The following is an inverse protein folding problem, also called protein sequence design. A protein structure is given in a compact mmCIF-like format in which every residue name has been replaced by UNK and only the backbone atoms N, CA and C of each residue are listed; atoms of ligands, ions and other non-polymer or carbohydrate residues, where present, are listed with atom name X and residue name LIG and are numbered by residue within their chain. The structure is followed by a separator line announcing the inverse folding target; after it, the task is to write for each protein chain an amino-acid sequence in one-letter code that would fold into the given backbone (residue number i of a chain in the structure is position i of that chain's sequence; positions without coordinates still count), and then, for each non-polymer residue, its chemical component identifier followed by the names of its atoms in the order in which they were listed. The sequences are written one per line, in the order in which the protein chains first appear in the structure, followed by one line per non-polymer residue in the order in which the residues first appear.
data_IF_579608067216
#
_entry.id   IF_579608067216
#
_cell.length_a   1.000
_cell.length_b   1.000
_cell.length_c   1.000
_cell.angle_alpha   90.00
_cell.angle_beta   90.00
_cell.angle_gamma   90.00
#
_symmetry.space_group_name_H-M   'P 1'
#
loop_
_entity.id
_entity.type
_entity.pdbx_description
1 polymer ?
#
# COMPACT_ATOMS: atom_id res chain seq x y z
N UNK A 1 -18.16 19.10 16.65
CA UNK A 1 -17.94 18.77 16.54
C UNK A 1 -18.00 18.25 16.02
N UNK A 2 -17.77 18.53 16.30
CA UNK A 2 -17.81 18.19 15.79
C UNK A 2 -17.02 17.92 15.55
N UNK A 3 -16.88 17.42 15.46
CA UNK A 3 -16.38 17.32 15.12
C UNK A 3 -15.94 17.76 14.92
N UNK A 4 -15.74 17.30 15.13
CA UNK A 4 -15.40 16.60 14.94
C UNK A 4 -14.90 15.55 14.68
N UNK A 5 -14.98 15.50 15.34
CA UNK A 5 -14.48 14.89 14.70
C UNK A 5 -14.14 14.39 14.26
N UNK A 6 -14.22 14.94 14.61
CA UNK A 6 -14.16 14.77 14.43
C UNK A 6 -13.46 13.97 13.84
N UNK A 7 -13.45 14.18 14.62
CA UNK A 7 -12.32 13.53 14.71
C UNK A 7 -11.85 12.49 14.77
N UNK A 8 -11.67 12.59 14.95
CA UNK A 8 -11.36 11.44 14.99
C UNK A 8 -11.68 10.53 14.67
N UNK A 9 -11.92 10.73 14.91
CA UNK A 9 -12.64 8.82 14.61
C UNK A 9 -11.93 8.18 13.56
N UNK A 10 -11.78 8.87 12.23
CA UNK A 10 -11.03 7.71 11.51
C UNK A 10 -9.60 7.06 11.73
N UNK A 11 -9.00 6.11 12.42
CA UNK A 11 -7.98 5.78 12.59
C UNK A 11 -6.78 6.10 11.10
N UNK A 12 -5.70 6.18 11.16
CA UNK A 12 -4.65 6.76 10.51
C UNK A 12 -4.43 5.46 9.43
N UNK A 13 -5.12 4.24 9.27
CA UNK A 13 -5.19 3.17 8.23
C UNK A 13 -6.26 3.60 7.36
N UNK A 14 -7.21 4.31 7.71
CA UNK A 14 -8.65 4.72 7.11
C UNK A 14 -8.36 5.76 6.70
N UNK A 15 -7.62 6.95 6.91
CA UNK A 15 -7.61 8.06 6.46
C UNK A 15 -6.20 7.16 5.13
N UNK A 16 -5.09 6.50 5.28
CA UNK A 16 -4.65 6.38 4.57
C UNK A 16 -4.90 5.55 3.40
N UNK A 17 -5.98 4.97 3.93
CA UNK A 17 -6.83 4.14 2.23
C UNK A 17 -7.44 4.29 1.89
N UNK A 18 -8.54 5.87 2.00
CA UNK A 18 -9.02 6.15 1.16
C UNK A 18 -8.20 7.29 0.38
N UNK A 19 -6.97 7.92 0.97
CA UNK A 19 -5.99 8.77 0.51
C UNK A 19 -5.24 7.67 -1.09
N UNK A 20 -4.88 6.43 -1.06
CA UNK A 20 -4.64 5.79 -1.89
C UNK A 20 -5.65 5.45 -2.70
N UNK A 21 -6.87 5.42 -2.62
CA UNK A 21 -8.60 4.59 -3.37
C UNK A 21 -7.87 4.61 -4.67
N UNK A 22 -7.96 5.75 -4.97
CA UNK A 22 -7.89 6.50 -6.57
C UNK A 22 -6.45 6.38 -7.25
N UNK A 23 -5.22 5.86 -7.38
CA UNK A 23 -3.90 5.31 -6.57
C UNK A 23 -3.52 3.96 -7.21
N UNK A 24 -2.67 3.98 -8.92
CA UNK A 24 -1.69 3.08 -9.47
C UNK A 24 -0.79 2.38 -8.18
N UNK A 25 -0.70 1.32 -8.08
CA UNK A 25 0.57 0.71 -7.52
C UNK A 25 1.72 1.46 -6.97
N UNK A 26 1.77 1.91 -8.71
CA UNK A 26 3.47 3.21 -8.14
C UNK A 26 2.83 4.04 -7.40
N UNK A 27 1.84 4.60 -7.85
CA UNK A 27 1.48 5.72 -7.07
C UNK A 27 1.85 5.58 -5.75
N UNK A 28 0.97 4.36 -5.11
CA UNK A 28 1.02 4.37 -3.70
C UNK A 28 1.85 3.83 -3.21
N UNK A 29 3.17 3.30 -3.78
CA UNK A 29 4.74 3.54 -3.59
C UNK A 29 5.15 4.49 -3.22
N UNK A 30 5.01 5.30 -3.93
CA UNK A 30 5.76 6.76 -4.08
C UNK A 30 5.08 7.44 -2.72
N UNK A 31 3.98 7.62 -2.85
CA UNK A 31 3.36 8.14 -1.86
C UNK A 31 3.70 7.95 -1.02
N UNK A 32 3.55 6.27 -0.52
CA UNK A 32 3.49 6.16 1.19
C UNK A 32 5.57 6.11 1.40
N UNK A 33 6.63 6.40 0.41
CA UNK A 33 7.78 6.04 0.33
C UNK A 33 8.36 4.93 0.46
N UNK A 34 7.36 3.63 0.04
CA UNK A 34 7.72 2.20 0.03
C UNK A 34 8.36 1.69 -1.48
N UNK A 35 8.61 2.68 -2.34
CA UNK A 35 8.94 2.36 -3.78
C UNK A 35 10.33 1.81 -3.41
N UNK A 36 11.52 2.24 -2.86
CA UNK A 36 12.61 2.08 -2.77
C UNK A 36 12.58 0.41 -2.01
N UNK A 37 11.83 0.25 -1.16
CA UNK A 37 12.27 -1.51 -0.82
C UNK A 37 11.36 -2.39 -1.40
N UNK A 38 10.48 -1.77 -2.37
CA UNK A 38 9.38 -2.35 -2.98
C UNK A 38 10.82 -3.16 -4.12
N UNK A 39 11.40 -1.88 -4.74
CA UNK A 39 12.13 -2.76 -5.73
C UNK A 39 13.15 -3.38 -5.53
N UNK A 40 13.92 -3.41 -3.99
CA UNK A 40 14.87 -4.37 -3.52
C UNK A 40 14.56 -5.47 -3.32
N UNK A 41 13.12 -5.26 -2.45
CA UNK A 41 12.63 -7.19 -2.34
C UNK A 41 12.52 -7.54 -3.56
N UNK A 42 11.82 -7.11 -4.84
CA UNK A 42 11.33 -7.65 -6.01
C UNK A 42 12.80 -8.02 -6.73
N UNK A 43 13.67 -7.26 -6.84
CA UNK A 43 15.04 -7.91 -7.12
C UNK A 43 15.24 -9.01 -6.56
N UNK A 44 15.49 -8.71 -5.17
CA UNK A 44 15.70 -10.02 -3.91
C UNK A 44 15.20 -11.20 -4.53
N UNK A 45 13.65 -10.98 -4.89
CA UNK A 45 12.94 -11.86 -5.53
C UNK A 45 12.61 -12.67 -4.11
N UNK A 46 12.28 -11.76 -2.92
CA UNK A 46 11.66 -11.93 -1.41
C UNK A 46 10.40 -11.52 -1.47
N UNK A 47 9.31 -12.78 -2.04
CA UNK A 47 8.25 -12.87 -2.30
C UNK A 47 7.22 -12.50 -0.82
N UNK A 48 7.42 -12.81 0.29
CA UNK A 48 7.18 -12.20 1.46
C UNK A 48 7.58 -10.83 1.86
N UNK A 49 8.37 -10.45 1.34
CA UNK A 49 7.91 -8.74 1.86
C UNK A 49 7.57 -8.01 1.00
N UNK A 50 7.70 -8.62 -0.88
CA UNK A 50 6.99 -7.82 -1.58
C UNK A 50 5.59 -7.74 -1.17
N UNK A 51 5.13 -9.33 -0.76
CA UNK A 51 3.64 -9.24 0.12
C UNK A 51 2.80 -8.02 0.58
N UNK A 52 4.08 -8.39 2.09
CA UNK A 52 3.57 -7.19 3.11
C UNK A 52 3.45 -5.97 1.89
N UNK A 53 4.41 -5.77 1.76
CA UNK A 53 4.91 -3.97 1.15
C UNK A 53 3.10 -3.99 0.47
N UNK A 54 3.14 -4.72 -0.39
CA UNK A 54 1.57 -4.07 -1.60
C UNK A 54 0.67 -4.40 0.06
N UNK A 55 0.38 -5.48 0.56
CA UNK A 55 -0.95 -5.13 1.48
C UNK A 55 -0.54 -4.26 1.92
N UNK A 56 0.47 -3.46 3.23
CA UNK A 56 0.21 -2.39 3.27
C UNK A 56 -0.52 -1.29 3.09
N UNK A 57 -0.11 -1.19 1.23
CA UNK A 57 -0.59 0.38 0.62
C UNK A 57 -2.28 -0.63 0.02
N UNK A 58 -2.63 -1.70 0.57
CA UNK A 58 -4.19 -1.75 0.24
C UNK A 58 -4.56 -2.52 -0.92
N UNK A 59 -3.45 -3.01 -1.89
CA UNK A 59 -3.51 -3.70 -2.79
C UNK A 59 -4.26 -4.88 -2.69
N UNK A 60 -4.86 -5.40 -3.25
CA UNK A 60 -6.11 -6.48 -3.73
C UNK A 60 -5.45 -7.61 -4.03
N UNK A 61 -5.68 -8.86 -3.26
CA UNK A 61 -5.14 -9.85 -3.71
C UNK A 61 -4.87 -10.69 -5.19
N UNK A 62 -5.73 -10.12 -5.63
CA UNK A 62 -5.15 -10.79 -7.48
C UNK A 62 -4.27 -10.25 -7.81
N UNK A 63 -4.22 -8.29 -7.26
CA UNK A 63 -2.90 -7.65 -8.18
C UNK A 63 -2.11 -8.06 -7.83
N UNK A 64 -2.23 -8.77 -6.32
CA UNK A 64 -0.89 -9.19 -5.39
C UNK A 64 -0.47 -10.27 -6.48
N UNK A 65 -1.12 -10.97 -6.57
CA UNK A 65 -0.91 -12.94 -7.29
C UNK A 65 -0.14 -12.17 -8.95
N UNK A 66 -0.90 -11.24 -9.22
CA UNK A 66 -0.36 -11.18 -10.62
C UNK A 66 1.22 -10.40 -10.71
N UNK A 67 1.40 -9.60 -9.52
CA UNK A 67 2.42 -8.96 -9.44
C UNK A 67 3.72 -10.22 -8.80
N UNK A 68 3.43 -10.73 -8.32
CA UNK A 68 4.25 -11.88 -7.34
C UNK A 68 4.74 -12.86 -8.91
N UNK A 69 3.91 -13.29 -9.39
CA UNK A 69 3.41 -13.81 -10.65
C UNK A 69 4.66 -13.29 -11.34
N UNK A 70 4.87 -12.30 -11.70
CA UNK A 70 5.66 -11.64 -12.41
C UNK A 70 7.18 -10.79 -11.72
N UNK A 71 7.70 -11.33 -10.50
CA UNK A 71 9.04 -11.55 -10.42
C UNK A 71 9.84 -12.60 -10.76
#
# INVERSE_FOLDING_TARGET
MSDQNKYYPLSDLEQLRKKLGGMTVIERLYETGQFENFEKASNAKDVAVVRKILESIFVDETSIQTILDSI
#
